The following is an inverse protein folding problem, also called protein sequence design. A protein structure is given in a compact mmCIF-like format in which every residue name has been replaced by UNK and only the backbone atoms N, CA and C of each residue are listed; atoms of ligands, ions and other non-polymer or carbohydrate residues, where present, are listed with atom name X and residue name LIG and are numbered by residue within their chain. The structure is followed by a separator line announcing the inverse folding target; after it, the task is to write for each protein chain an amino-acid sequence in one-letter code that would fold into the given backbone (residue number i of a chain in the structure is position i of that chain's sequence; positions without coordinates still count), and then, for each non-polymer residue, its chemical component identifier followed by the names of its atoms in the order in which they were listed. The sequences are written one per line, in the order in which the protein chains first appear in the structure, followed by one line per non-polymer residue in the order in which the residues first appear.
data_IF_240779665437
#
_entry.id   IF_240779665437
#
_cell.length_a   1.000
_cell.length_b   1.000
_cell.length_c   1.000
_cell.angle_alpha   90.00
_cell.angle_beta   90.00
_cell.angle_gamma   90.00
#
_symmetry.space_group_name_H-M   'P 1'
#
loop_
_entity.id
_entity.type
_entity.pdbx_description
1 polymer ?
#
# COMPACT_ATOMS: atom_id res chain seq x y z
N UNK A 1 -20.62 -8.27 10.85
CA UNK A 1 -19.92 -7.82 9.42
C UNK A 1 -18.13 -7.42 9.88
N UNK A 2 -18.15 -6.79 10.44
CA UNK A 2 -16.44 -6.51 10.51
C UNK A 2 -15.02 -7.38 11.52
N UNK A 3 -15.53 -8.46 12.00
CA UNK A 3 -15.05 -10.08 12.41
C UNK A 3 -14.91 -10.61 11.33
N UNK A 4 -15.52 -11.14 10.29
CA UNK A 4 -15.01 -11.67 9.02
C UNK A 4 -14.01 -10.71 8.31
N UNK A 5 -14.22 -9.50 7.83
CA UNK A 5 -13.21 -8.63 7.05
C UNK A 5 -11.93 -8.91 7.58
N UNK A 6 -11.96 -8.83 9.15
CA UNK A 6 -10.77 -8.71 10.04
C UNK A 6 -9.77 -10.38 9.72
N UNK A 7 -10.52 -11.45 10.10
CA UNK A 7 -10.61 -12.47 9.48
C UNK A 7 -9.77 -13.01 8.57
N UNK A 8 -10.57 -12.25 7.19
CA UNK A 8 -9.92 -12.78 5.85
C UNK A 8 -8.37 -11.64 5.98
N UNK A 9 -8.50 -10.66 5.97
CA UNK A 9 -7.10 -9.45 6.25
C UNK A 9 -6.16 -10.64 6.94
N UNK A 10 -6.21 -11.05 8.38
CA UNK A 10 -5.10 -11.93 8.52
C UNK A 10 -4.33 -13.01 7.77
N UNK A 11 -5.69 -13.78 7.85
CA UNK A 11 -5.55 -14.75 6.61
C UNK A 11 -4.55 -15.07 5.84
N UNK A 12 -5.17 -13.52 4.64
CA UNK A 12 -4.55 -13.07 3.80
C UNK A 12 -2.79 -12.48 3.74
N UNK A 13 -2.78 -11.83 4.97
CA UNK A 13 -1.56 -10.96 5.22
C UNK A 13 -0.48 -12.59 5.33
N UNK A 14 -0.78 -13.52 6.43
CA UNK A 14 -0.24 -14.62 6.69
C UNK A 14 -0.05 -15.44 5.01
N UNK A 15 -0.81 -15.71 4.55
CA UNK A 15 -0.57 -16.65 3.36
C UNK A 15 0.38 -15.82 2.35
N UNK A 16 -0.23 -14.68 1.23
CA UNK A 16 0.46 -13.80 0.67
C UNK A 16 1.69 -13.38 1.06
N UNK A 17 1.60 -12.91 2.31
CA UNK A 17 3.13 -12.38 2.92
C UNK A 17 3.23 -10.56 2.86
N UNK A 18 1.47 -10.26 3.12
CA UNK A 18 1.76 -8.84 3.10
C UNK A 18 1.70 -8.15 5.11
N UNK A 19 1.91 -6.80 5.13
CA UNK A 19 1.84 -6.29 6.22
C UNK A 19 1.47 -5.29 6.01
N UNK A 20 0.20 -4.29 7.31
CA UNK A 20 0.15 -2.78 7.18
C UNK A 20 1.94 -2.01 8.02
N UNK A 21 2.16 -1.06 6.81
CA UNK A 21 2.92 -0.09 8.03
C UNK A 21 2.03 1.08 8.39
N UNK A 22 1.26 1.46 7.67
CA UNK A 22 0.24 2.57 8.18
C UNK A 22 -1.34 2.24 7.72
N UNK A 23 -1.90 3.13 8.71
CA UNK A 23 -3.47 2.83 8.32
C UNK A 23 -3.64 4.16 8.71
N UNK A 24 -4.43 5.26 7.80
CA UNK A 24 -4.66 6.52 7.82
C UNK A 24 -6.26 6.80 8.02
N UNK A 25 -7.10 7.20 8.42
CA UNK A 25 -8.74 7.49 8.21
C UNK A 25 -9.25 8.52 7.57
N UNK A 26 -8.97 9.44 6.48
CA UNK A 26 -8.43 10.40 5.62
C UNK A 26 -9.42 10.84 6.39
N UNK A 27 -10.60 10.85 6.11
CA UNK A 27 -11.93 11.86 6.80
C UNK A 27 -12.39 12.19 8.21
N UNK A 28 -11.46 11.30 8.66
CA UNK A 28 -11.46 12.12 10.88
C UNK A 28 -10.17 12.46 10.57
N UNK A 29 -8.74 12.70 9.84
CA UNK A 29 -7.41 13.69 9.92
C UNK A 29 -7.68 14.59 9.67
N UNK A 30 -8.37 14.85 8.78
CA UNK A 30 -8.51 16.26 7.94
C UNK A 30 -9.68 17.44 7.64
N UNK A 31 -10.31 16.52 9.06
CA UNK A 31 -11.14 18.04 9.61
C UNK A 31 -10.74 18.40 10.25
N UNK A 32 -9.35 18.69 10.89
CA UNK A 32 -8.21 19.77 12.00
C UNK A 32 -7.56 20.32 11.40
N UNK A 33 -7.60 21.55 11.98
CA UNK A 33 -6.47 22.39 11.24
C UNK A 33 -5.43 21.89 11.63
N UNK A 34 -4.68 20.98 12.58
CA UNK A 34 -3.62 19.93 12.83
C UNK A 34 -3.60 18.96 12.16
N UNK A 35 -2.79 18.20 11.51
CA UNK A 35 -2.23 16.72 10.80
C UNK A 35 -1.98 16.20 12.51
N UNK A 36 -2.12 15.29 12.56
CA UNK A 36 -1.51 14.24 13.15
C UNK A 36 0.24 13.83 12.78
N UNK A 37 1.21 13.99 13.79
CA UNK A 37 2.13 13.69 13.52
C UNK A 37 2.89 12.30 12.15
N UNK A 38 2.01 11.40 13.12
CA UNK A 38 2.24 10.39 12.22
C UNK A 38 2.07 10.30 10.41
N UNK A 39 0.90 11.39 10.15
CA UNK A 39 0.52 11.55 9.03
C UNK A 39 1.01 12.53 8.53
N UNK A 40 1.46 13.68 9.09
CA UNK A 40 2.51 14.23 8.47
C UNK A 40 4.05 13.79 7.99
N UNK A 41 4.28 12.72 9.49
CA UNK A 41 5.54 12.77 8.40
C UNK A 41 5.71 11.73 7.21
N UNK A 42 4.49 10.62 6.53
CA UNK A 42 4.22 10.30 5.80
C UNK A 42 3.62 11.24 4.85
N UNK A 43 3.31 12.42 5.02
CA UNK A 43 3.14 13.44 3.61
C UNK A 43 4.32 13.71 3.58
N UNK A 44 4.83 14.64 4.07
CA UNK A 44 6.42 15.06 4.61
C UNK A 44 7.14 13.99 3.17
N UNK A 45 7.35 12.61 3.46
CA UNK A 45 8.63 11.75 2.89
C UNK A 45 7.76 11.21 1.70
N UNK A 46 6.17 10.94 1.64
CA UNK A 46 5.77 10.11 0.53
C UNK A 46 4.50 10.97 -0.60
N UNK A 47 4.36 12.52 -0.31
CA UNK A 47 3.55 12.92 -0.62
C UNK A 47 2.88 12.47 -2.34
N UNK A 48 4.13 11.81 -2.62
CA UNK A 48 3.56 12.16 -4.45
C UNK A 48 2.97 10.62 -4.36
N UNK A 49 3.17 9.69 -3.63
CA UNK A 49 2.92 8.55 -3.89
C UNK A 49 1.70 8.22 -3.29
N UNK A 50 1.36 9.10 -2.53
CA UNK A 50 0.01 9.19 -1.11
C UNK A 50 -1.11 9.64 -2.22
N UNK A 51 -0.55 10.58 -3.04
CA UNK A 51 -1.29 11.86 -4.27
C UNK A 51 -1.74 10.65 -4.99
N UNK A 52 -1.06 9.81 -5.57
CA UNK A 52 -1.65 8.97 -6.65
C UNK A 52 -2.69 7.81 -6.28
N UNK A 53 -2.07 7.49 -5.11
CA UNK A 53 -3.21 6.54 -4.92
C UNK A 53 -4.84 6.83 -4.21
N UNK A 54 -4.58 8.07 -3.42
CA UNK A 54 -6.19 8.61 -4.04
C UNK A 54 -6.68 9.19 -5.59
N UNK A 55 -5.95 8.96 -6.46
CA UNK A 55 -6.16 9.14 -7.70
C UNK A 55 -5.60 10.46 -8.37
N UNK A 56 -4.64 11.22 -7.76
CA UNK A 56 -4.12 12.47 -8.53
C UNK A 56 -3.47 11.69 -9.43
N UNK A 57 -3.32 12.48 -10.66
CA UNK A 57 -2.20 12.25 -12.13
C UNK A 57 -1.29 12.34 -11.52
N UNK A 58 -0.03 11.40 -11.93
CA UNK A 58 1.33 11.84 -11.24
C UNK A 58 1.77 13.41 -11.60
N UNK A 59 1.57 13.97 -12.75
CA UNK A 59 1.63 15.15 -13.11
C UNK A 59 1.40 16.17 -12.20
N UNK A 60 0.54 16.38 -11.99
CA UNK A 60 -0.07 17.22 -10.39
C UNK A 60 0.36 16.76 -9.08
N UNK A 61 0.49 15.65 -8.65
CA UNK A 61 0.84 15.33 -7.63
C UNK A 61 2.75 15.57 -7.45
N UNK A 62 3.11 15.39 -8.88
CA UNK A 62 4.57 16.35 -8.26
C UNK A 62 5.21 17.26 -8.33
N UNK A 63 3.83 18.54 -7.98
CA UNK A 63 3.57 20.01 -7.62
C UNK A 63 2.74 20.19 -6.34
N UNK A 64 2.54 19.12 -6.36
CA UNK A 64 1.17 19.23 -4.71
C UNK A 64 2.12 19.47 -4.09
N UNK A 65 1.47 20.53 -2.71
CA UNK A 65 1.76 20.52 -1.45
C UNK A 65 1.22 20.22 -0.55
N UNK A 66 1.76 19.64 0.82
CA UNK A 66 0.55 19.39 1.79
C UNK A 66 -0.72 20.15 2.39
N UNK A 67 -0.75 20.84 2.50
CA UNK A 67 -1.95 21.67 1.93
C UNK A 67 -2.66 21.38 0.81
N UNK A 68 -2.50 21.54 0.03
CA UNK A 68 -3.15 21.48 -0.94
C UNK A 68 -3.80 20.07 -1.40
N UNK A 69 -2.91 19.12 -0.99
CA UNK A 69 -3.33 17.85 -0.51
C UNK A 69 -4.61 17.63 0.13
N UNK A 70 -4.74 17.86 1.20
CA UNK A 70 -5.80 18.20 2.60
C UNK A 70 -7.06 18.99 1.89
N UNK A 71 -6.69 20.17 1.39
CA UNK A 71 -8.04 20.58 0.57
C UNK A 71 -8.37 19.72 -0.30
N UNK A 72 -7.72 18.95 -0.98
CA UNK A 72 -8.16 17.91 -2.00
C UNK A 72 -9.02 17.15 -1.81
N UNK A 73 -8.12 16.36 -0.55
CA UNK A 73 -8.77 15.28 0.41
C UNK A 73 -10.93 15.62 0.64
N UNK A 74 -10.74 16.83 1.06
CA UNK A 74 -11.97 17.73 1.90
C UNK A 74 -12.87 18.06 0.59
N UNK A 75 -12.46 18.22 -0.34
CA UNK A 75 -13.28 18.62 -1.37
C UNK A 75 -13.78 17.86 -2.21
N UNK A 76 -13.13 16.74 -2.20
CA UNK A 76 -13.51 14.96 -3.05
C UNK A 76 -14.20 14.37 -2.24
N UNK A 77 -14.60 14.44 -0.83
CA UNK A 77 -14.64 13.74 0.00
C UNK A 77 -14.66 12.69 0.33
N UNK A 78 -13.00 12.45 0.27
CA UNK A 78 -12.54 11.21 0.56
C UNK A 78 -12.08 11.00 1.71
N UNK A 79 -12.68 10.06 2.37
CA UNK A 79 -13.94 9.64 4.00
C UNK A 79 -13.05 8.68 4.16
N UNK A 80 -12.39 7.74 3.24
CA UNK A 80 -11.93 6.22 3.89
C UNK A 80 -10.52 5.99 4.35
N UNK A 81 -10.20 4.70 3.66
CA UNK A 81 -8.66 4.48 4.34
C UNK A 81 -7.64 4.52 3.42
N UNK A 82 -6.92 5.51 3.75
CA UNK A 82 -5.21 5.47 2.90
C UNK A 82 -4.24 4.46 3.63
N UNK A 83 -3.35 3.60 3.51
CA UNK A 83 -3.29 2.16 3.88
C UNK A 83 -1.49 2.10 2.77
N UNK A 84 -0.51 2.19 3.66
CA UNK A 84 0.64 1.86 3.28
C UNK A 84 1.40 0.42 3.76
N UNK A 85 0.65 -0.14 2.57
CA UNK A 85 1.28 -1.83 2.70
C UNK A 85 2.61 -2.42 1.98
N UNK A 86 2.75 -3.44 3.17
CA UNK A 86 4.65 -3.94 2.89
C UNK A 86 4.13 -5.09 1.93
N UNK A 87 5.20 -5.26 1.14
CA UNK A 87 5.41 -7.23 0.89
C UNK A 87 7.02 -7.35 0.78
N UNK A 88 7.43 -8.80 1.40
CA UNK A 88 9.19 -8.74 0.95
C UNK A 88 9.34 -8.75 -0.46
N UNK A 89 10.47 -8.80 -0.92
CA UNK A 89 11.23 -9.06 -2.17
C UNK A 89 11.57 -10.81 -1.94
N UNK A 90 11.11 -11.50 -2.97
CA UNK A 90 10.93 -13.08 -2.91
C UNK A 90 12.06 -13.37 -3.68
N UNK A 91 13.01 -14.10 -2.96
CA UNK A 91 14.08 -14.84 -4.32
C UNK A 91 13.52 -16.17 -4.72
N UNK A 92 13.24 -16.42 -5.88
CA UNK A 92 12.98 -17.77 -6.45
C UNK A 92 13.47 -19.06 -6.99
N UNK A 93 13.66 -20.30 -6.36
CA UNK A 93 14.92 -21.10 -6.56
C UNK A 93 14.34 -21.43 -7.99
N UNK A 94 15.98 -22.25 -8.72
CA UNK A 94 15.57 -22.62 -10.28
C UNK A 94 15.05 -23.73 -10.80
N UNK A 95 14.27 -24.15 -9.36
CA UNK A 95 13.68 -25.59 -9.95
C UNK A 95 12.44 -25.53 -10.69
N UNK A 96 12.70 -26.66 -11.76
CA UNK A 96 11.36 -26.17 -12.78
C UNK A 96 9.78 -26.52 -12.14
N UNK A 97 9.46 -27.27 -10.98
CA UNK A 97 8.09 -27.58 -10.40
C UNK A 97 8.23 -26.83 -9.10
N UNK A 98 8.95 -26.06 -8.84
CA UNK A 98 8.74 -25.33 -7.48
C UNK A 98 8.74 -23.81 -7.34
N UNK A 99 7.52 -23.53 -6.71
CA UNK A 99 6.74 -22.02 -5.92
C UNK A 99 7.42 -22.13 -4.96
N UNK A 100 8.95 -22.54 -4.80
CA UNK A 100 9.46 -22.41 -3.65
C UNK A 100 10.11 -20.76 -3.78
N UNK A 101 10.28 -20.14 -2.61
CA UNK A 101 11.07 -18.59 -2.48
C UNK A 101 11.46 -19.03 -1.37
N UNK A 102 12.94 -17.87 -1.24
CA UNK A 102 13.34 -17.16 -0.04
C UNK A 102 13.06 -15.99 0.28
N UNK A 103 12.67 -15.44 1.33
CA UNK A 103 13.07 -13.97 2.19
C UNK A 103 13.06 -13.41 3.28
N UNK A 104 13.13 -11.94 3.39
CA UNK A 104 13.49 -11.44 4.54
C UNK A 104 12.35 -10.22 4.73
N UNK A 105 12.11 -9.43 5.63
CA UNK A 105 11.51 -8.34 5.96
C UNK A 105 12.81 -7.36 6.46
N UNK A 106 14.05 -7.48 6.15
CA UNK A 106 15.02 -6.70 5.84
C UNK A 106 15.14 -5.67 4.52
N UNK A 107 14.55 -6.45 3.52
CA UNK A 107 14.58 -5.98 2.24
C UNK A 107 12.71 -6.28 1.77
N UNK A 108 12.30 -5.27 1.37
CA UNK A 108 10.15 -5.10 1.04
C UNK A 108 10.41 -4.13 0.18
N UNK A 109 8.89 -4.08 -0.54
CA UNK A 109 8.37 -3.15 -1.21
C UNK A 109 7.68 -2.40 -0.33
N UNK A 110 6.93 -0.95 -0.28
CA UNK A 110 5.63 -0.49 -0.30
C UNK A 110 4.89 -0.11 -1.43
N UNK A 111 3.90 0.42 -1.11
CA UNK A 111 2.75 1.00 -1.38
C UNK A 111 1.88 1.58 -0.74
N UNK A 112 1.42 2.71 -1.43
CA UNK A 112 0.17 3.40 -0.52
C UNK A 112 -1.20 3.40 -1.73
N UNK A 113 -2.34 2.67 -0.96
CA UNK A 113 -3.41 2.20 -1.39
C UNK A 113 -5.01 3.30 -0.45
N UNK A 114 -5.93 3.76 -1.19
CA UNK A 114 -7.14 3.95 -0.89
C UNK A 114 -8.08 3.02 -1.22
N UNK A 115 -9.11 3.25 -0.35
CA UNK A 115 -10.38 2.51 -0.42
C UNK A 115 -11.35 3.51 0.55
N UNK A 116 -12.58 3.02 0.06
CA UNK A 116 -13.66 3.91 1.68
C UNK A 116 -13.86 2.76 2.23
N UNK A 117 -12.95 1.71 2.85
CA UNK A 117 -13.30 0.86 4.21
C UNK A 117 -12.42 -0.30 3.40
N UNK A 118 -12.23 -1.18 4.40
CA UNK A 118 -11.35 -2.21 4.41
C UNK A 118 -11.74 -3.71 3.92
N UNK A 119 -12.70 -3.31 3.22
CA UNK A 119 -13.67 -4.57 2.34
C UNK A 119 -13.34 -4.39 1.16
N UNK A 120 -13.51 -3.17 0.37
CA UNK A 120 -12.52 -2.76 -0.97
C UNK A 120 -10.76 -2.18 -1.02
N UNK A 121 -9.95 -2.46 0.17
CA UNK A 121 -8.78 -2.31 0.28
C UNK A 121 -8.05 -3.79 -0.04
N UNK A 122 -9.20 -4.85 0.28
CA UNK A 122 -8.05 -6.15 0.30
C UNK A 122 -8.13 -6.67 -1.25
N UNK A 123 -9.13 -6.68 -1.71
CA UNK A 123 -8.76 -6.81 -3.27
C UNK A 123 -7.28 -6.02 -3.86
N UNK A 124 -7.12 -4.93 -3.30
CA UNK A 124 -6.18 -4.32 -4.11
C UNK A 124 -5.27 -4.41 -3.66
N UNK A 125 -4.87 -4.63 -2.08
CA UNK A 125 -3.72 -5.10 -1.86
C UNK A 125 -3.40 -6.44 -2.64
N UNK A 126 -4.29 -7.63 -2.64
CA UNK A 126 -3.89 -8.63 -3.06
C UNK A 126 -3.38 -9.04 -4.58
N UNK A 127 -3.79 -7.90 -5.28
CA UNK A 127 -3.49 -7.43 -6.64
C UNK A 127 -1.66 -7.14 -6.66
N UNK A 128 -1.53 -6.23 -6.28
CA UNK A 128 -0.17 -5.78 -6.09
C UNK A 128 0.75 -6.74 -5.38
N UNK A 129 0.65 -7.50 -4.18
CA UNK A 129 1.12 -8.45 -3.69
C UNK A 129 1.50 -9.32 -4.65
N UNK A 130 0.30 -9.82 -5.60
CA UNK A 130 0.60 -10.45 -6.69
C UNK A 130 1.58 -10.20 -7.60
N UNK A 131 1.45 -8.85 -8.00
CA UNK A 131 2.10 -8.06 -9.14
C UNK A 131 3.37 -8.04 -8.95
N UNK A 132 3.87 -8.22 -7.76
CA UNK A 132 5.45 -7.93 -6.96
C UNK A 132 6.09 -9.38 -7.06
N UNK A 133 5.14 -10.15 -6.45
CA UNK A 133 5.25 -11.32 -6.73
C UNK A 133 5.98 -12.01 -7.61
N UNK A 134 5.39 -11.60 -9.02
CA UNK A 134 5.42 -12.03 -10.40
C UNK A 134 6.56 -11.29 -10.90
N UNK A 135 7.05 -10.07 -10.44
CA UNK A 135 8.15 -9.10 -11.06
C UNK A 135 9.59 -9.44 -10.39
N UNK A 136 8.79 -10.22 -8.96
CA UNK A 136 10.20 -10.97 -8.19
C UNK A 136 10.65 -12.12 -8.38
N UNK A 137 9.93 -13.01 -9.35
CA UNK A 137 10.12 -14.40 -9.78
C UNK A 137 10.71 -14.12 -11.67
N UNK A 138 10.20 -12.83 -12.26
CA UNK A 138 10.73 -12.61 -13.67
C UNK A 138 12.15 -12.07 -13.20
N UNK A 139 12.72 -11.54 -12.22
CA UNK A 139 14.17 -11.51 -11.74
C UNK A 139 15.40 -12.45 -11.57
N UNK A 140 14.34 -13.42 -10.61
CA UNK A 140 15.13 -14.20 -10.17
C UNK A 140 15.36 -14.85 -11.82
N UNK A 141 14.50 -15.33 -12.21
CA UNK A 141 14.50 -16.36 -13.38
C UNK A 141 15.70 -15.39 -14.63
N UNK A 142 15.54 -14.17 -14.26
CA UNK A 142 16.63 -13.56 -15.36
C UNK A 142 18.57 -13.37 -14.48
N UNK A 143 18.18 -14.01 -13.19
CA UNK A 143 19.65 -13.48 -12.75
C UNK A 143 20.34 -15.42 -12.88
N UNK A 144 19.37 -16.20 -13.16
CA UNK A 144 19.76 -17.50 -13.22
C UNK A 144 20.09 -17.99 -14.60
N UNK A 145 20.12 -17.30 -15.53
CA UNK A 145 20.24 -17.54 -17.21
C UNK A 145 21.69 -16.98 -17.17
#
# INVERSE_FOLDING_TARGET
MTKKINEQITESARENGWRFEGIFHLGAIVQHDSLPPAFRDAIDEELVEIAKAVGIPGKKALLMEADEFVEYVVDKNLMGLLVNVATPVREYAESDDSNSYAFSWGHYGTDWLYGDDLATLLPKIEAWVRERSEEDRRKSARKAA
#
